data_IF_441670986165
#
_entry.id   IF_441670986165
#
_cell.length_a   1.000
_cell.length_b   1.000
_cell.length_c   1.000
_cell.angle_alpha   90.00
_cell.angle_beta   90.00
_cell.angle_gamma   90.00
#
_symmetry.space_group_name_H-M   'P 1'
#
loop_
_entity.id
_entity.type
_entity.pdbx_description
1 polymer ?
#
# COMPACT_ATOMS: atom_id res chain seq x y z
N UNK A 1 8.27 3.33 -17.15
CA UNK A 1 7.56 3.82 -15.76
C UNK A 1 8.58 4.90 -15.21
N UNK A 2 7.40 5.87 -14.85
CA UNK A 2 8.02 7.29 -14.79
C UNK A 2 8.48 8.03 -13.51
N UNK A 3 8.41 6.83 -12.31
CA UNK A 3 8.74 6.96 -10.82
C UNK A 3 9.54 5.97 -10.62
N UNK A 4 10.42 6.49 -9.82
CA UNK A 4 11.77 5.30 -9.20
C UNK A 4 11.02 4.79 -7.99
N UNK A 5 11.65 4.17 -7.55
CA UNK A 5 11.26 3.01 -6.44
C UNK A 5 10.74 3.50 -5.08
N UNK A 6 11.70 5.04 -4.80
CA UNK A 6 11.29 5.77 -3.96
C UNK A 6 10.29 6.52 -3.82
N UNK A 7 9.51 6.84 -5.23
CA UNK A 7 8.77 8.03 -5.13
C UNK A 7 7.35 6.96 -4.84
N UNK A 8 7.72 6.06 -5.63
CA UNK A 8 6.19 4.49 -5.46
C UNK A 8 5.77 4.08 -3.68
N UNK A 9 6.84 4.09 -3.39
CA UNK A 9 7.15 3.97 -1.38
C UNK A 9 6.76 5.25 -0.72
N UNK A 10 6.97 6.39 -0.77
CA UNK A 10 6.43 7.79 -0.58
C UNK A 10 5.41 7.75 -0.71
N UNK A 11 5.04 7.38 -2.00
CA UNK A 11 3.30 7.52 -2.49
C UNK A 11 2.42 6.34 -1.41
N UNK A 12 2.94 5.61 -1.65
CA UNK A 12 2.22 4.80 -0.61
C UNK A 12 2.03 4.80 0.70
N UNK A 13 3.60 5.51 0.96
CA UNK A 13 3.16 5.52 2.84
C UNK A 13 2.52 6.33 2.78
N UNK A 14 2.30 7.60 2.23
CA UNK A 14 1.38 8.83 2.64
C UNK A 14 0.17 8.95 2.36
N UNK A 15 -0.42 7.76 1.49
CA UNK A 15 -1.71 7.85 0.79
C UNK A 15 -2.27 6.60 1.60
N UNK A 16 -1.36 5.50 2.00
CA UNK A 16 -2.42 4.29 2.81
C UNK A 16 -1.76 4.10 3.68
N UNK A 17 0.15 4.21 4.10
CA UNK A 17 0.47 3.00 5.32
C UNK A 17 0.32 3.90 6.30
N UNK A 18 0.60 5.23 6.49
CA UNK A 18 1.01 6.26 7.22
C UNK A 18 -0.41 6.47 8.08
N UNK A 19 -1.81 6.90 6.86
CA UNK A 19 -2.89 6.89 7.33
C UNK A 19 -3.48 5.96 8.24
N UNK A 20 -3.58 4.54 7.73
CA UNK A 20 -4.06 2.85 8.06
C UNK A 20 -3.40 2.81 9.67
N UNK A 21 -2.04 3.87 9.76
CA UNK A 21 -1.46 3.26 11.00
C UNK A 21 -1.55 3.79 11.92
N UNK A 22 -1.75 5.28 11.59
CA UNK A 22 -1.84 6.13 12.86
C UNK A 22 -3.73 7.14 12.77
N UNK A 23 -4.46 5.86 12.29
CA UNK A 23 -6.21 6.15 12.66
C UNK A 23 -6.45 5.47 13.67
N UNK A 24 -6.93 6.30 14.63
CA UNK A 24 -7.39 6.50 15.47
C UNK A 24 -7.98 5.07 16.32
N UNK A 25 -9.33 4.36 15.34
CA UNK A 25 -9.52 2.95 15.29
C UNK A 25 -8.74 1.81 14.65
N UNK A 26 -7.38 2.41 14.91
CA UNK A 26 -6.48 0.89 14.08
C UNK A 26 -5.92 0.39 15.42
N UNK A 27 -6.00 -0.99 15.35
CA UNK A 27 -6.00 -1.91 16.26
C UNK A 27 -4.46 -2.66 15.81
N UNK A 28 -3.96 -3.17 17.02
CA UNK A 28 -2.68 -3.72 17.31
C UNK A 28 -2.29 -4.40 15.94
N UNK A 29 -3.68 -5.62 15.43
CA UNK A 29 -3.06 -6.47 14.16
C UNK A 29 -2.89 -5.05 12.78
N UNK A 30 -3.79 -4.33 12.81
CA UNK A 30 -3.24 -3.08 11.38
C UNK A 30 -2.29 -3.07 11.22
N UNK A 31 -1.77 -2.35 12.66
CA UNK A 31 -0.34 -1.68 12.98
C UNK A 31 0.71 -2.93 12.65
N UNK A 32 0.36 -3.94 12.91
CA UNK A 32 1.56 -5.20 12.67
C UNK A 32 1.60 -4.82 10.95
N UNK A 33 0.29 -5.45 10.27
CA UNK A 33 0.34 -5.80 9.16
C UNK A 33 0.84 -3.94 8.24
N UNK A 34 0.48 -3.47 8.66
CA UNK A 34 1.12 -1.80 7.88
C UNK A 34 2.83 -1.96 8.02
N UNK A 35 3.26 -1.98 8.83
CA UNK A 35 4.41 -2.38 9.20
C UNK A 35 5.05 -3.30 8.84
N UNK A 36 4.46 -4.30 8.56
CA UNK A 36 5.25 -5.50 7.79
C UNK A 36 5.12 -5.41 6.18
N UNK A 37 4.20 -4.63 5.73
CA UNK A 37 3.90 -3.87 4.29
C UNK A 37 4.77 -3.35 4.12
N UNK A 38 5.48 -2.32 4.94
CA UNK A 38 6.37 -1.09 5.15
C UNK A 38 8.13 -1.91 4.98
N UNK A 39 7.83 -2.63 5.75
CA UNK A 39 9.25 -3.59 5.47
C UNK A 39 9.62 -3.98 4.54
N UNK A 40 8.45 -4.62 3.71
CA UNK A 40 8.24 -5.21 2.53
C UNK A 40 8.79 -4.59 1.75
N UNK A 41 8.11 -3.20 1.19
CA UNK A 41 8.16 -2.79 0.40
C UNK A 41 9.73 -1.84 0.20
N UNK A 42 10.14 -1.75 0.97
CA UNK A 42 11.70 -0.98 1.56
C UNK A 42 12.52 -2.49 0.48
N UNK A 43 12.47 -3.35 1.13
CA UNK A 43 13.27 -4.70 0.72
C UNK A 43 13.25 -5.13 -0.91
N UNK A 44 12.24 -4.13 -1.58
CA UNK A 44 12.05 -4.79 -3.24
C UNK A 44 13.09 -3.70 -3.68
N UNK A 45 13.89 -4.27 -5.05
CA UNK A 45 14.86 -4.47 -5.66
C UNK A 45 15.05 -3.25 -6.52
N UNK A 46 13.52 -2.91 -6.56
CA UNK A 46 13.96 -1.80 -8.04
C UNK A 46 12.04 -1.60 -8.04
N UNK A 47 11.74 -0.25 -8.84
CA UNK A 47 10.02 0.32 -9.14
C UNK A 47 9.25 -0.63 -9.51
N UNK A 48 9.32 -1.29 -10.54
CA UNK A 48 9.06 -2.46 -11.03
C UNK A 48 8.40 -3.88 -10.06
N UNK A 49 9.34 -4.13 -8.95
CA UNK A 49 8.62 -4.92 -8.03
C UNK A 49 7.81 -4.01 -7.17
N UNK A 50 8.01 -2.77 -7.05
CA UNK A 50 7.28 -1.99 -5.95
C UNK A 50 5.81 -2.24 -6.72
N UNK A 51 5.54 -2.16 -7.67
CA UNK A 51 4.14 -1.99 -8.87
C UNK A 51 3.69 -3.42 -8.82
N UNK A 52 4.36 -4.26 -8.95
CA UNK A 52 4.40 -5.84 -9.03
C UNK A 52 3.62 -5.97 -7.47
N UNK A 53 4.17 -5.51 -6.27
CA UNK A 53 4.03 -6.02 -4.91
C UNK A 53 2.49 -5.31 -5.22
N UNK A 54 2.02 -4.35 -5.39
CA UNK A 54 1.12 -3.25 -5.17
C UNK A 54 0.20 -4.53 -5.52
N UNK A 55 0.07 -4.79 -7.32
CA UNK A 55 -1.03 -5.27 -7.73
C UNK A 55 -1.51 -6.77 -7.07
N UNK A 56 -0.40 -7.51 -7.03
CA UNK A 56 -0.38 -8.78 -6.48
C UNK A 56 -1.15 -8.98 -5.12
N UNK A 57 -0.57 -7.82 -4.44
CA UNK A 57 -1.33 -7.42 -2.35
C UNK A 57 -2.76 -7.22 -2.68
N UNK A 58 -3.28 -6.67 -4.01
CA UNK A 58 -4.87 -6.64 -3.72
C UNK A 58 -5.49 -8.10 -4.26
N UNK A 59 -4.83 -8.76 -4.81
CA UNK A 59 -5.44 -9.95 -5.60
C UNK A 59 -5.23 -11.41 -4.69
N UNK A 60 -4.57 -11.15 -3.22
CA UNK A 60 -4.64 -12.47 -2.14
C UNK A 60 -5.59 -12.42 -1.12
N UNK A 61 -5.58 -13.47 -0.93
CA UNK A 61 -6.64 -13.34 0.23
C UNK A 61 -6.30 -12.66 1.63
N UNK A 62 -4.77 -12.60 1.92
CA UNK A 62 -4.07 -12.06 3.36
C UNK A 62 -4.39 -10.40 2.59
N UNK A 63 -4.43 -10.22 1.50
CA UNK A 63 -5.04 -8.66 0.95
C UNK A 63 -6.17 -8.17 0.92
N UNK A 64 -7.18 -8.83 0.79
CA UNK A 64 -8.13 -9.21 1.07
C UNK A 64 -8.68 -8.65 2.46
N UNK A 65 -8.35 -9.75 3.62
CA UNK A 65 -8.51 -9.25 4.64
C UNK A 65 -7.71 -8.05 4.78
N UNK A 66 -6.40 -8.03 4.92
CA UNK A 66 -6.15 -6.47 5.07
C UNK A 66 -6.65 -5.72 4.50
N UNK A 67 -7.34 -5.58 3.60
CA UNK A 67 -8.12 -4.34 2.67
C UNK A 67 -9.35 -4.50 3.68
N UNK A 68 -10.65 -5.58 4.15
CA UNK A 68 -11.40 -5.31 5.05
C UNK A 68 -11.39 -4.78 6.00
N UNK A 69 -10.29 -5.00 6.98
CA UNK A 69 -9.61 -4.19 7.75
C UNK A 69 -9.68 -2.66 7.87
N UNK A 70 -8.81 -2.68 7.54
CA UNK A 70 -8.25 -1.03 7.23
C UNK A 70 -9.89 -0.05 6.58
N UNK A 71 -10.39 -0.61 5.86
CA UNK A 71 -12.09 0.02 4.97
C UNK A 71 -13.34 -0.42 6.44
N UNK A 72 -13.13 -1.42 7.44
CA UNK A 72 -13.74 -1.06 8.30
C UNK A 72 -13.84 0.37 9.34
N UNK A 73 -12.35 0.90 9.43
CA UNK A 73 -11.61 1.97 10.54
C UNK A 73 -11.95 3.22 9.55
N UNK A 74 -12.58 3.35 8.35
CA UNK A 74 -12.15 4.33 7.51
C UNK A 74 -11.11 4.78 6.87
N UNK A 75 -9.76 3.71 7.05
CA UNK A 75 -8.76 4.33 6.64
C UNK A 75 -8.58 4.16 5.34
N UNK A 76 -7.35 4.59 4.56
CA UNK A 76 -7.40 4.20 3.06
C UNK A 76 -6.76 2.95 2.42
N UNK A 77 -7.19 2.75 1.61
CA UNK A 77 -6.51 1.27 1.09
C UNK A 77 -5.28 1.46 -0.61
N UNK A 78 -5.25 0.55 -1.04
CA UNK A 78 -4.32 0.34 -2.37
C UNK A 78 -5.36 0.55 -3.23
N UNK A 79 -6.59 0.18 -2.79
CA UNK A 79 -8.26 -0.24 -3.86
C UNK A 79 -8.44 1.80 -4.07
N UNK A 80 -8.01 2.04 -3.30
CA UNK A 80 -8.83 4.16 -3.35
C UNK A 80 -7.53 4.43 -4.17
N UNK A 81 -6.47 4.40 -3.87
CA UNK A 81 -5.08 5.26 -4.61
C UNK A 81 -4.62 4.54 -6.02
N UNK A 82 -5.53 3.32 -5.99
CA UNK A 82 -5.13 2.43 -7.78
C UNK A 82 -4.59 2.89 -8.94
N UNK A 83 -5.71 4.22 -9.49
CA UNK A 83 -6.12 5.15 -10.51
C UNK A 83 -4.67 5.72 -10.19
N UNK A 84 -4.39 6.76 -9.33
CA UNK A 84 -3.00 7.25 -8.95
C UNK A 84 -1.82 6.81 -9.12
N UNK A 85 -1.56 5.48 -8.29
CA UNK A 85 -0.34 4.98 -8.61
C UNK A 85 -0.37 4.12 -9.82
N UNK A 86 -1.77 3.72 -10.71
CA UNK A 86 -1.35 3.69 -12.19
C UNK A 86 -0.70 4.30 -12.94
N UNK A 87 -1.28 5.82 -13.06
CA UNK A 87 -0.54 6.87 -13.54
C UNK A 87 1.11 7.15 -13.08
N UNK A 88 1.17 7.19 -11.75
CA UNK A 88 2.46 6.86 -11.47
C UNK A 88 3.73 6.23 -12.03
N UNK A 89 3.07 4.95 -12.10
CA UNK A 89 3.58 3.78 -12.95
C UNK A 89 3.60 4.18 -14.72
N UNK A 90 3.45 5.15 -15.14
CA UNK A 90 2.99 5.73 -16.54
C UNK A 90 2.23 4.96 -17.53
N UNK A 91 1.37 3.97 -16.89
CA UNK A 91 0.12 3.25 -17.55
C UNK A 91 -0.94 4.07 -17.63
N UNK A 92 -1.22 3.90 -19.03
CA UNK A 92 -2.71 3.92 -19.75
C UNK A 92 -3.83 3.70 -18.96
#
# INVERSE_FOLDING_TARGET
MDSTKQELIDFLEQHVLYPAENNPEADLTIKRKIRATRMRLNNLKDAGKVEEFFWNAMATDNGIDTYTRISRIGAPTFEDVRFEFKRLCGRK
#
